data_IF_688970993366
#
_entry.id   IF_688970993366
#
_cell.length_a   1.000
_cell.length_b   1.000
_cell.length_c   1.000
_cell.angle_alpha   90.00
_cell.angle_beta   90.00
_cell.angle_gamma   90.00
#
_symmetry.space_group_name_H-M   'P 1'
#
loop_
_entity.id
_entity.type
_entity.pdbx_description
1 polymer ?
#
# COMPACT_ATOMS: atom_id res chain seq x y z
N UNK A 1 -4.63 2.46 7.86
CA UNK A 1 -5.58 1.08 7.65
C UNK A 1 -6.46 2.06 6.88
N UNK A 2 -6.69 1.71 5.28
CA UNK A 2 -7.66 1.96 3.93
C UNK A 2 -9.24 1.59 4.52
N UNK A 3 -10.18 2.47 4.08
CA UNK A 3 -11.48 2.05 4.41
C UNK A 3 -12.11 1.14 3.45
N UNK A 4 -11.59 0.44 2.48
CA UNK A 4 -11.94 -0.82 1.90
C UNK A 4 -11.29 -2.08 1.96
N UNK A 5 -11.34 -1.81 3.63
CA UNK A 5 -10.83 -3.08 4.26
C UNK A 5 -11.92 -4.42 4.47
N UNK A 6 -11.56 -5.59 4.47
CA UNK A 6 -12.52 -6.43 5.51
C UNK A 6 -11.67 -6.84 6.71
N UNK A 7 -12.17 -7.27 7.75
CA UNK A 7 -11.18 -7.80 8.68
C UNK A 7 -11.66 -8.72 9.32
N UNK A 8 -11.23 -9.93 9.11
CA UNK A 8 -11.40 -11.63 9.60
C UNK A 8 -10.43 -12.28 10.91
N UNK A 9 -10.32 -11.29 11.36
CA UNK A 9 -9.29 -11.71 12.68
C UNK A 9 -9.98 -11.00 13.92
N UNK A 10 -9.61 -10.28 14.82
CA UNK A 10 -9.42 -9.36 16.10
C UNK A 10 -8.13 -8.61 15.59
N UNK A 11 -8.53 -7.57 15.80
CA UNK A 11 -7.22 -6.28 15.42
C UNK A 11 -6.42 -6.01 16.24
N UNK A 12 -6.46 -6.75 17.76
CA UNK A 12 -5.78 -6.48 18.69
C UNK A 12 -4.10 -7.66 18.47
N UNK A 13 -4.54 -8.21 17.31
CA UNK A 13 -3.23 -8.99 16.86
C UNK A 13 -2.62 -8.72 15.58
N UNK A 14 -3.03 -7.49 15.03
CA UNK A 14 -2.25 -6.92 14.35
C UNK A 14 -1.40 -5.66 15.09
N UNK A 15 -2.25 -5.21 16.17
CA UNK A 15 -1.62 -4.40 17.47
C UNK A 15 -0.40 -4.69 17.94
N UNK A 16 -0.76 -5.98 18.19
CA UNK A 16 0.36 -6.72 18.78
C UNK A 16 1.93 -7.12 18.49
N UNK A 17 1.74 -6.75 16.68
CA UNK A 17 3.02 -6.18 16.12
C UNK A 17 4.11 -5.42 16.43
N UNK A 18 3.32 -4.76 17.28
CA UNK A 18 4.47 -3.15 17.48
C UNK A 18 5.54 -3.85 18.54
N UNK A 19 5.14 -5.30 19.35
CA UNK A 19 6.15 -5.26 19.98
C UNK A 19 7.30 -6.46 19.77
N UNK A 20 7.03 -6.78 18.45
CA UNK A 20 8.47 -7.18 17.51
C UNK A 20 8.92 -6.27 16.52
N UNK A 21 9.06 -4.81 16.85
CA UNK A 21 9.45 -4.09 16.52
C UNK A 21 11.11 -4.33 16.95
N UNK A 22 12.39 -4.09 16.18
CA UNK A 22 13.64 -4.00 16.81
C UNK A 22 13.87 -2.42 17.23
N UNK A 23 15.06 -1.75 17.81
CA UNK A 23 15.17 -0.89 18.02
C UNK A 23 15.04 0.41 16.97
N UNK A 24 15.17 -0.11 16.08
CA UNK A 24 15.26 1.19 14.80
C UNK A 24 13.72 0.89 13.72
N UNK A 25 13.35 -0.15 13.90
CA UNK A 25 11.89 -0.33 13.00
C UNK A 25 10.84 0.51 14.10
N UNK A 26 10.25 1.54 12.77
CA UNK A 26 9.25 2.11 13.24
C UNK A 26 7.76 2.02 12.44
N UNK A 27 8.43 1.69 11.31
CA UNK A 27 6.94 1.38 10.13
C UNK A 27 6.92 0.11 10.10
N UNK A 28 5.72 -0.70 10.17
CA UNK A 28 5.30 -1.65 9.92
C UNK A 28 4.24 -1.61 8.88
N UNK A 29 4.65 -2.39 7.36
CA UNK A 29 4.20 -2.30 6.23
C UNK A 29 4.21 -3.35 5.62
N UNK A 30 2.84 -4.22 4.76
CA UNK A 30 3.02 -5.43 3.82
C UNK A 30 3.52 -5.29 2.67
N UNK A 31 3.87 -6.42 2.18
CA UNK A 31 4.47 -6.32 0.49
C UNK A 31 3.50 -6.22 -0.64
N UNK A 32 3.39 -5.07 -1.37
CA UNK A 32 3.17 -4.85 -2.61
C UNK A 32 3.13 -6.25 -3.18
N UNK A 33 2.14 -6.76 -4.01
CA UNK A 33 1.39 -8.11 -4.22
C UNK A 33 1.30 -7.55 -5.98
N UNK A 34 1.40 -6.43 -6.15
CA UNK A 34 1.61 -6.14 -7.82
C UNK A 34 2.72 -5.66 -8.60
N UNK A 35 3.05 -7.02 -9.37
CA UNK A 35 4.42 -6.34 -9.73
C UNK A 35 4.27 -4.91 -11.07
N UNK A 36 3.46 -4.50 -11.60
CA UNK A 36 3.21 -3.37 -12.06
C UNK A 36 3.69 -2.21 -11.25
N UNK A 37 4.12 -2.15 -10.04
CA UNK A 37 4.75 -1.48 -9.03
C UNK A 37 5.99 -0.90 -9.24
N UNK A 38 6.71 -2.34 -9.48
CA UNK A 38 8.06 -2.53 -9.57
C UNK A 38 8.31 -1.39 -10.87
N UNK A 39 7.40 -1.56 -11.93
CA UNK A 39 7.88 -0.83 -13.54
C UNK A 39 7.54 0.67 -12.90
N UNK A 40 7.11 1.04 -12.30
CA UNK A 40 6.36 2.68 -11.58
C UNK A 40 8.11 3.13 -11.28
N UNK A 41 8.27 2.10 -9.99
CA UNK A 41 9.68 2.95 -9.39
C UNK A 41 11.12 2.93 -10.04
N UNK A 42 10.97 1.86 -10.55
CA UNK A 42 12.43 1.83 -11.51
C UNK A 42 12.24 3.09 -12.27
N UNK A 43 11.13 3.54 -12.38
CA UNK A 43 11.25 5.10 -13.21
C UNK A 43 11.57 6.33 -11.53
N UNK A 44 11.64 6.55 -10.54
CA UNK A 44 12.22 6.73 -9.65
C UNK A 44 13.41 6.67 -9.00
N UNK A 45 13.86 5.38 -9.20
CA UNK A 45 15.27 5.02 -8.78
C UNK A 45 15.50 3.80 -9.88
N UNK A 46 16.64 3.86 -10.84
CA UNK A 46 16.83 3.14 -11.65
C UNK A 46 17.53 1.78 -10.65
N UNK A 47 18.09 1.73 -9.52
CA UNK A 47 18.51 0.42 -9.00
C UNK A 47 17.02 0.12 -7.80
N UNK A 48 15.83 0.20 -8.39
CA UNK A 48 14.97 -0.24 -7.51
C UNK A 48 14.48 -1.94 -8.05
N UNK A 49 14.29 -2.87 -6.77
CA UNK A 49 13.98 -4.30 -6.57
C UNK A 49 12.70 -3.71 -6.13
N UNK A 50 12.15 -5.43 -6.71
CA UNK A 50 10.59 -6.05 -5.78
C UNK A 50 9.54 -5.01 -6.52
N UNK A 51 8.47 -5.39 -5.63
CA UNK A 51 7.27 -4.63 -6.04
C UNK A 51 6.96 -3.12 -4.82
N UNK A 52 7.98 -3.67 -4.00
CA UNK A 52 7.64 -2.52 -2.49
C UNK A 52 6.68 -3.06 -1.74
N UNK A 53 5.87 -2.25 -1.29
CA UNK A 53 5.20 -2.70 0.07
C UNK A 53 3.87 -1.50 -0.47
N UNK A 54 2.41 -2.31 0.12
CA UNK A 54 1.34 -1.24 0.05
C UNK A 54 0.93 -0.61 1.15
N UNK A 55 0.32 0.37 1.43
CA UNK A 55 0.01 1.57 2.14
C UNK A 55 -1.11 0.95 2.81
N UNK A 56 -2.40 0.30 2.00
CA UNK A 56 -3.25 -0.53 2.76
C UNK A 56 -3.10 -0.35 4.06
N UNK A 57 -2.26 -0.86 4.92
CA UNK A 57 -2.19 -1.43 6.12
C UNK A 57 -0.81 -0.70 6.83
N UNK A 58 -0.80 0.38 7.80
CA UNK A 58 0.52 0.89 8.47
C UNK A 58 0.22 0.75 9.70
N UNK A 59 1.35 0.57 10.57
CA UNK A 59 1.51 0.22 11.75
C UNK A 59 2.90 1.54 12.16
N UNK A 60 2.68 2.62 12.56
CA UNK A 60 3.29 3.56 12.92
C UNK A 60 3.84 3.79 13.98
N UNK A 61 5.22 3.67 14.65
CA UNK A 61 5.41 3.90 16.07
C UNK A 61 6.00 5.25 16.05
N UNK A 62 4.53 5.85 16.43
CA UNK A 62 5.03 7.27 15.97
C UNK A 62 6.37 8.27 17.17
N UNK A 63 6.59 7.25 18.24
CA UNK A 63 7.65 7.85 19.17
C UNK A 63 8.74 8.13 18.39
N UNK A 64 9.31 6.70 17.62
CA UNK A 64 10.74 6.80 16.59
C UNK A 64 10.51 7.09 15.96
N UNK A 65 9.21 7.65 14.72
CA UNK A 65 9.59 8.41 13.49
C UNK A 65 9.74 9.47 14.33
N UNK A 66 9.02 9.92 15.02
CA UNK A 66 9.19 11.36 15.86
C UNK A 66 10.78 11.97 16.62
N UNK A 67 11.65 10.60 16.67
CA UNK A 67 13.07 10.89 17.47
C UNK A 67 13.74 10.79 16.01
N UNK A 68 13.70 10.64 14.92
CA UNK A 68 14.20 10.80 13.75
C UNK A 68 14.11 11.74 12.88
N UNK A 69 14.55 11.66 11.52
CA UNK A 69 14.65 13.42 10.80
C UNK A 69 13.57 13.41 9.90
N UNK A 70 12.23 12.28 10.47
CA UNK A 70 11.74 11.72 9.63
C UNK A 70 10.96 13.30 8.72
N UNK A 71 10.48 14.10 8.92
CA UNK A 71 10.15 15.55 8.40
C UNK A 71 11.27 16.00 7.17
N UNK A 72 12.96 15.80 7.51
CA UNK A 72 13.71 15.92 6.40
C UNK A 72 13.67 15.06 5.32
N UNK A 73 14.09 13.91 5.81
CA UNK A 73 14.05 12.85 4.90
C UNK A 73 12.77 12.65 3.94
N UNK A 74 11.44 12.85 4.66
CA UNK A 74 10.46 13.39 3.13
C UNK A 74 10.62 14.24 2.62
N UNK A 75 10.83 15.57 3.28
CA UNK A 75 10.83 16.46 2.57
C UNK A 75 11.91 16.09 1.12
N UNK A 76 13.34 15.75 1.73
CA UNK A 76 14.31 15.74 0.90
C UNK A 76 13.90 14.70 -0.39
N UNK A 77 13.04 13.38 0.08
CA UNK A 77 12.93 12.44 -1.21
C UNK A 77 11.60 12.58 -2.00
N UNK A 78 10.80 13.34 -1.55
CA UNK A 78 9.95 14.65 -2.15
C UNK A 78 10.21 15.33 -3.41
N UNK A 79 11.04 15.96 -3.12
CA UNK A 79 11.75 16.97 -4.09
C UNK A 79 12.20 16.15 -5.32
N UNK A 80 13.30 15.00 -4.57
CA UNK A 80 14.46 14.30 -5.70
C UNK A 80 12.97 13.98 -6.80
N UNK A 81 11.29 12.94 -5.70
CA UNK A 81 11.04 12.62 -6.98
C UNK A 81 10.08 13.14 -7.96
N UNK A 82 9.91 14.25 -7.18
CA UNK A 82 9.36 15.42 -8.04
C UNK A 82 10.09 16.15 -9.17
N UNK A 83 11.60 16.28 -9.18
CA UNK A 83 12.56 16.56 -10.04
C UNK A 83 12.55 15.55 -10.84
N UNK A 84 12.32 13.94 -10.70
CA UNK A 84 12.82 13.18 -11.60
C UNK A 84 11.09 13.20 -12.83
N UNK A 85 10.17 13.18 -12.21
CA UNK A 85 9.14 12.30 -12.95
C UNK A 85 8.15 13.60 -13.17
N UNK A 86 7.96 14.69 -12.37
CA UNK A 86 7.32 15.66 -12.29
C UNK A 86 5.80 15.20 -11.18
N UNK A 87 5.14 14.35 -11.72
CA UNK A 87 4.41 13.91 -11.02
C UNK A 87 4.45 12.51 -10.58
N UNK A 88 3.52 12.09 -9.53
CA UNK A 88 4.04 10.98 -8.71
C UNK A 88 2.65 10.12 -9.14
N UNK A 89 2.83 8.59 -9.00
CA UNK A 89 1.60 8.41 -9.85
C UNK A 89 1.12 6.99 -8.98
N UNK A 90 1.25 6.54 -8.32
CA UNK A 90 1.27 5.44 -7.93
C UNK A 90 0.00 4.94 -6.78
N UNK A 91 -0.92 6.12 -6.62
CA UNK A 91 -1.84 5.79 -6.01
C UNK A 91 -2.84 4.91 -7.09
N UNK A 92 -3.11 3.74 -6.44
CA UNK A 92 -4.05 2.82 -7.78
C UNK A 92 -5.61 3.12 -7.29
N UNK A 93 -6.00 4.28 -6.92
CA UNK A 93 -7.06 4.55 -7.33
C UNK A 93 -7.29 5.79 -7.44
N UNK A 94 -8.31 5.88 -8.56
CA UNK A 94 -8.60 6.93 -9.26
C UNK A 94 -10.15 7.15 -9.11
N UNK A 95 -10.22 7.20 -7.04
CA UNK A 95 -11.75 7.74 -7.14
C UNK A 95 -11.49 8.91 -6.72
N UNK A 96 -13.12 9.60 -6.98
CA UNK A 96 -13.62 11.45 -7.25
C UNK A 96 -13.53 11.94 -6.18
N UNK A 97 -12.89 11.17 -4.78
CA UNK A 97 -13.08 11.63 -3.49
C UNK A 97 -11.70 11.83 -2.84
N UNK A 98 -10.50 11.89 -3.03
CA UNK A 98 -9.45 12.03 -2.87
C UNK A 98 -9.47 13.14 -1.32
N UNK A 99 -9.11 13.05 -0.24
CA UNK A 99 -8.55 14.07 0.68
C UNK A 99 -7.14 14.33 0.21
N UNK A 100 -7.30 15.66 0.06
CA UNK A 100 -5.99 16.20 -0.49
C UNK A 100 -4.47 16.24 0.50
N UNK A 101 -4.33 14.97 0.62
CA UNK A 101 -2.61 15.33 1.31
C UNK A 101 -2.02 16.10 0.19
N UNK A 102 -1.75 17.41 0.43
CA UNK A 102 -1.37 18.24 -0.60
C UNK A 102 0.72 17.64 0.06
N UNK A 103 0.91 16.97 -1.29
CA UNK A 103 2.42 17.21 -1.63
C UNK A 103 3.67 18.04 -1.48
N UNK A 104 2.90 19.57 -1.21
CA UNK A 104 3.69 20.38 -1.01
C UNK A 104 2.99 21.13 0.52
N UNK A 105 2.52 20.33 0.98
CA UNK A 105 2.00 20.87 2.24
C UNK A 105 2.03 20.32 4.05
N UNK A 106 3.27 19.48 3.96
CA UNK A 106 4.20 19.44 5.50
C UNK A 106 4.77 20.68 5.82
N UNK A 107 4.89 21.92 5.11
CA UNK A 107 5.62 23.00 5.91
C UNK A 107 4.50 23.70 7.14
N UNK A 108 5.74 23.86 8.07
CA UNK A 108 5.15 24.52 9.40
C UNK A 108 4.29 24.81 9.95
N UNK A 109 3.90 24.28 11.11
CA UNK A 109 2.94 24.71 11.85
C UNK A 109 2.30 26.42 12.11
N UNK A 110 1.60 27.26 11.91
CA UNK A 110 1.80 28.45 11.65
C UNK A 110 1.72 29.32 13.31
N UNK A 111 3.14 29.19 13.43
CA UNK A 111 3.29 30.50 14.61
C UNK A 111 4.05 31.77 14.02
N UNK A 112 2.50 32.49 14.47
CA UNK A 112 2.52 33.63 13.91
C UNK A 112 3.19 34.37 12.85
N UNK A 113 2.25 35.51 11.98
CA UNK A 113 2.16 36.50 11.63
C UNK A 113 3.52 36.49 10.88
N UNK A 114 3.67 36.55 9.36
CA UNK A 114 5.09 37.48 8.73
C UNK A 114 4.33 38.11 7.66
N UNK A 115 4.25 39.59 7.29
CA UNK A 115 3.96 39.91 6.32
C UNK A 115 4.67 40.58 5.47
N UNK A 116 4.83 40.08 4.64
CA UNK A 116 5.83 40.62 3.04
C UNK A 116 5.36 40.84 1.99
N UNK A 117 5.14 42.02 1.75
CA UNK A 117 4.88 42.74 0.14
C UNK A 117 6.55 42.32 -0.70
N UNK A 118 6.65 42.24 -1.78
CA UNK A 118 7.33 42.74 -3.09
C UNK A 118 8.08 41.69 -3.42
N UNK A 119 7.61 41.89 -5.00
CA UNK A 119 8.72 41.25 -6.21
C UNK A 119 8.74 39.04 -6.57
N UNK A 120 7.98 39.23 -7.44
CA UNK A 120 8.32 38.04 -7.97
C UNK A 120 7.03 36.79 -8.55
N UNK A 121 6.34 37.54 -9.14
CA UNK A 121 5.29 36.15 -9.78
C UNK A 121 5.63 35.27 -10.86
N UNK A 122 6.17 34.60 -9.97
CA UNK A 122 6.03 32.98 -10.61
C UNK A 122 4.71 32.36 -10.47
N UNK A 123 3.75 32.62 -11.73
CA UNK A 123 3.13 32.16 -11.64
C UNK A 123 3.45 30.36 -11.92
N UNK A 124 3.04 29.90 -11.19
CA UNK A 124 3.07 28.05 -11.45
C UNK A 124 1.71 27.57 -11.58
N UNK A 125 1.95 27.20 -13.17
CA UNK A 125 0.88 26.86 -13.86
C UNK A 125 0.47 25.53 -12.82
N UNK A 126 -1.23 25.83 -12.39
CA UNK A 126 -2.05 25.13 -11.61
C UNK A 126 -2.16 24.09 -12.94
N UNK A 127 -1.17 22.83 -13.07
CA UNK A 127 -2.12 21.96 -14.31
C UNK A 127 -2.75 21.35 -13.52
N UNK A 128 -4.05 21.15 -14.04
CA UNK A 128 -5.33 20.19 -13.49
C UNK A 128 -5.67 18.69 -13.52
N UNK A 129 -4.09 18.13 -13.79
CA UNK A 129 -4.09 16.45 -13.35
C UNK A 129 -3.69 15.91 -12.83
N UNK A 130 -4.26 15.10 -12.10
CA UNK A 130 -3.91 13.49 -11.18
C UNK A 130 -3.01 13.94 -10.39
N UNK A 131 -2.66 14.68 -8.82
CA UNK A 131 -2.18 14.03 -8.16
C UNK A 131 -2.34 12.60 -7.60
N UNK A 132 -1.87 11.31 -8.09
CA UNK A 132 -2.00 10.20 -7.53
C UNK A 132 -1.43 10.29 -6.34
N UNK A 133 -1.63 9.70 -4.93
CA UNK A 133 -0.95 9.33 -3.94
C UNK A 133 0.26 9.42 -3.75
N UNK A 134 1.07 10.90 -3.73
CA UNK A 134 2.03 10.89 -3.28
C UNK A 134 3.04 10.54 -1.95
N UNK A 135 2.39 10.25 -1.22
CA UNK A 135 2.99 9.22 -0.08
C UNK A 135 2.96 7.86 -0.10
N UNK A 136 2.71 7.55 -0.95
CA UNK A 136 3.11 6.24 -1.19
C UNK A 136 4.26 5.81 -1.98
N UNK A 137 3.92 6.44 -2.78
CA UNK A 137 5.79 6.48 -3.72
C UNK A 137 7.19 7.38 -2.68
N UNK A 138 6.57 8.37 -1.46
CA UNK A 138 7.78 8.42 -1.32
C UNK A 138 8.43 7.46 0.27
N UNK A 139 7.05 7.20 0.88
CA UNK A 139 7.25 6.11 1.54
C UNK A 139 8.19 4.97 1.74
N UNK A 140 7.77 4.08 0.06
CA UNK A 140 8.26 2.88 -0.75
C UNK A 140 9.95 3.63 -0.99
N UNK A 141 10.28 4.61 -1.54
CA UNK A 141 11.79 5.55 -1.61
C UNK A 141 12.28 5.42 -0.37
N UNK A 142 11.53 5.40 0.64
CA UNK A 142 12.78 6.09 1.57
C UNK A 142 13.00 4.52 2.87
N UNK A 143 11.72 3.51 2.68
CA UNK A 143 11.96 2.28 2.64
C UNK A 143 12.85 1.42 2.17
N UNK A 144 13.49 1.51 0.92
CA UNK A 144 14.07 0.82 0.31
C UNK A 144 15.35 1.91 0.53
N UNK A 145 15.92 2.56 0.88
CA UNK A 145 17.16 3.13 1.03
C UNK A 145 17.18 3.16 2.47
N UNK A 146 16.04 3.40 3.50
CA UNK A 146 16.40 3.16 5.14
C UNK A 146 15.46 2.33 5.65
N UNK A 147 16.23 0.49 5.01
CA UNK A 147 15.15 -0.89 5.43
C UNK A 147 15.46 -0.61 6.66
N UNK A 148 16.09 -0.03 7.65
CA UNK A 148 16.09 -0.27 9.38
C UNK A 148 14.54 0.48 9.66
N UNK A 149 13.89 1.17 9.11
CA UNK A 149 12.73 1.39 9.80
C UNK A 149 11.59 0.63 9.27
N UNK A 150 12.17 -0.18 8.00
CA UNK A 150 11.20 -1.85 7.92
C UNK A 150 10.23 -2.78 8.79
N UNK A 151 8.94 -2.48 9.51
CA UNK A 151 8.99 -4.17 9.62
C UNK A 151 8.00 -4.43 9.42
N UNK A 152 8.50 -5.80 8.46
CA UNK A 152 7.53 -6.21 7.27
C UNK A 152 6.24 -6.99 7.92
N UNK A 153 4.96 -6.80 8.01
CA UNK A 153 3.79 -7.34 8.44
C UNK A 153 3.83 -8.42 7.84
N UNK A 154 3.10 -9.90 8.51
CA UNK A 154 2.99 -10.90 7.58
C UNK A 154 2.07 -10.45 6.50
N UNK A 155 2.11 -10.90 5.33
CA UNK A 155 0.93 -10.91 3.93
C UNK A 155 -0.44 -10.92 4.20
N UNK A 156 -0.43 -11.70 5.05
CA UNK A 156 -2.28 -12.20 5.63
C UNK A 156 -2.69 -11.22 5.79
N UNK A 157 -2.03 -9.88 6.85
CA UNK A 157 -2.75 -8.79 7.17
C UNK A 157 -2.75 -7.70 6.20
N UNK A 158 -2.27 -7.47 5.17
CA UNK A 158 -2.82 -6.39 3.30
C UNK A 158 -2.93 -7.71 2.68
N UNK A 159 -3.98 -8.52 2.61
CA UNK A 159 -4.02 -9.65 1.49
C UNK A 159 -5.13 -8.30 0.25
N UNK A 160 -4.12 -8.29 -0.85
CA UNK A 160 -4.65 -7.37 -1.91
C UNK A 160 -5.08 -7.87 -3.18
N UNK A 161 -6.52 -7.15 -3.55
CA UNK A 161 -7.53 -7.43 -4.50
C UNK A 161 -7.20 -6.66 -5.92
N UNK A 162 -6.04 -6.53 -5.85
CA UNK A 162 -6.24 -5.26 -7.09
C UNK A 162 -5.45 -6.05 -8.38
N UNK A 163 -6.33 -5.06 -9.45
CA UNK A 163 -5.63 -5.98 -11.08
C UNK A 163 -4.49 -6.46 -11.17
N UNK A 164 -4.12 -7.81 -11.31
CA UNK A 164 -2.98 -7.99 -11.90
C UNK A 164 -1.91 -8.50 -10.54
N UNK A 165 -2.73 -8.39 -9.06
CA UNK A 165 -1.79 -8.75 -7.88
C UNK A 165 -1.41 -10.50 -8.09
N UNK A 166 0.04 -10.95 -7.55
CA UNK A 166 0.72 -11.81 -7.81
C UNK A 166 0.57 -12.85 -6.35
N UNK A 167 -0.47 -13.74 -6.68
CA UNK A 167 -1.17 -14.71 -5.70
C UNK A 167 -0.27 -15.57 -4.68
N UNK A 168 1.12 -15.77 -5.84
CA UNK A 168 2.32 -16.39 -5.01
C UNK A 168 3.15 -15.67 -4.09
N UNK A 169 2.80 -13.98 -3.61
CA UNK A 169 3.18 -13.41 -2.94
C UNK A 169 2.66 -13.80 -1.41
N UNK A 170 1.59 -13.88 -1.48
CA UNK A 170 0.81 -14.31 -0.62
C UNK A 170 -0.36 -15.18 -0.37
N UNK A 171 -0.08 -16.67 -0.69
CA UNK A 171 -0.71 -18.07 -0.85
C UNK A 171 -1.41 -17.90 0.59
N UNK A 172 -2.97 -17.72 0.36
CA UNK A 172 -3.91 -17.67 1.60
C UNK A 172 -4.94 -18.42 0.99
N UNK A 173 -5.80 -18.80 1.82
CA UNK A 173 -6.99 -19.42 1.99
C UNK A 173 -8.01 -19.72 2.84
N UNK A 174 -9.77 -19.37 1.88
CA UNK A 174 -10.73 -19.52 3.43
C UNK A 174 -11.16 -20.83 3.60
N UNK A 175 -10.45 -21.94 3.24
CA UNK A 175 -10.93 -23.11 3.73
C UNK A 175 -9.93 -23.49 4.38
N UNK A 176 -10.93 -24.66 5.14
CA UNK A 176 -9.72 -25.19 6.73
C UNK A 176 -8.97 -26.60 5.96
N UNK A 177 -8.06 -26.54 6.71
CA UNK A 177 -6.83 -27.51 6.40
C UNK A 177 -7.24 -28.36 5.95
N UNK A 178 -8.39 -29.42 6.28
CA UNK A 178 -9.02 -30.45 6.39
C UNK A 178 -9.71 -30.41 4.96
N UNK A 179 -10.30 -29.56 4.38
CA UNK A 179 -10.76 -29.09 2.82
C UNK A 179 -9.29 -28.46 1.53
N UNK A 180 -8.53 -28.12 2.40
CA UNK A 180 -7.18 -27.76 1.43
C UNK A 180 -6.59 -29.07 1.16
N UNK A 181 -6.08 -30.22 2.22
CA UNK A 181 -6.12 -31.19 2.45
C UNK A 181 -6.40 -32.50 1.01
N UNK A 182 -7.86 -32.22 1.12
CA UNK A 182 -8.64 -33.16 0.07
C UNK A 182 -8.71 -32.63 -1.22
N UNK A 183 -8.28 -31.25 -1.64
CA UNK A 183 -7.97 -30.66 -2.78
C UNK A 183 -6.19 -31.15 -3.03
N UNK A 184 -5.29 -31.55 -2.26
CA UNK A 184 -4.43 -31.54 -2.72
C UNK A 184 -3.47 -29.88 -2.86
N UNK A 185 -4.54 -29.12 -1.85
CA UNK A 185 -3.22 -27.83 -1.51
C UNK A 185 -2.58 -28.09 -0.03
N UNK A 186 -1.72 -29.14 -0.09
CA UNK A 186 -0.89 -28.93 1.24
C UNK A 186 0.04 -28.23 1.36
N UNK A 187 0.51 -26.86 0.80
CA UNK A 187 1.45 -26.08 0.64
C UNK A 187 0.52 -24.68 1.21
N UNK A 188 -0.46 -24.69 1.81
CA UNK A 188 -1.11 -23.34 1.64
C UNK A 188 -1.91 -24.12 3.41
N UNK A 189 -1.07 -22.81 4.37
CA UNK A 189 -1.37 -22.75 5.66
C UNK A 189 -1.62 -21.79 6.54
N UNK A 190 -2.23 -20.79 5.29
CA UNK A 190 -2.50 -19.36 5.97
C UNK A 190 -3.71 -19.04 5.71
N UNK A 191 -4.98 -18.55 6.76
CA UNK A 191 -6.06 -18.10 6.19
C UNK A 191 -5.86 -16.37 6.45
N UNK A 192 -6.44 -15.75 5.58
CA UNK A 192 -6.39 -14.04 5.52
C UNK A 192 -7.03 -13.60 6.82
N UNK A 193 -6.13 -12.41 6.84
CA UNK A 193 -6.79 -12.29 8.25
C UNK A 193 -7.15 -10.48 8.32
N UNK A 194 -6.53 -9.86 6.98
CA UNK A 194 -7.27 -8.36 6.43
C UNK A 194 -7.38 -8.38 5.27
N UNK A 195 -8.38 -8.14 4.24
CA UNK A 195 -8.63 -8.46 3.41
C UNK A 195 -8.35 -6.55 2.25
N UNK A 196 -7.24 -6.07 1.69
CA UNK A 196 -7.85 -4.88 0.86
C UNK A 196 -7.97 -4.95 -0.28
N UNK A 197 -9.42 -4.33 -0.23
CA UNK A 197 -10.09 -4.55 -1.67
C UNK A 197 -9.86 -3.00 -2.41
N UNK A 198 -8.21 -3.15 -3.12
CA UNK A 198 -7.55 -1.75 -3.61
C UNK A 198 -8.08 -1.69 -4.87
N UNK A 199 -8.69 -2.66 -5.33
CA UNK A 199 -9.14 -2.67 -7.27
C UNK A 199 -10.11 -1.60 -7.00
N UNK A 200 -10.05 -1.23 -8.61
CA UNK A 200 -10.98 0.15 -9.13
C UNK A 200 -12.81 -0.14 -8.48
N UNK A 201 -12.97 -0.90 -8.95
CA UNK A 201 -14.40 -1.54 -8.55
C UNK A 201 -14.78 -2.31 -7.56
N UNK A 202 -15.53 -1.49 -6.44
CA UNK A 202 -15.46 -1.53 -5.39
C UNK A 202 -16.94 -2.91 -5.31
N UNK A 203 -16.83 -3.98 -4.32
CA UNK A 203 -18.49 -4.55 -3.96
C UNK A 203 -19.44 -3.86 -4.10
N UNK A 204 -19.41 -2.69 -3.79
CA UNK A 204 -20.48 -1.79 -3.57
C UNK A 204 -21.18 -1.33 -4.82
N UNK A 205 -20.25 -1.10 -5.53
CA UNK A 205 -20.36 -1.04 -7.13
C UNK A 205 -20.74 -2.19 -8.05
N UNK A 206 -20.88 -3.10 -7.62
CA UNK A 206 -21.38 -4.73 -8.37
C UNK A 206 -22.62 -4.10 -8.31
N UNK A 207 -23.81 -4.41 -8.90
CA UNK A 207 -24.82 -4.73 -8.93
C UNK A 207 -24.99 -6.27 -9.43
N UNK A 208 -24.97 -7.43 -8.44
CA UNK A 208 -25.40 -8.92 -8.57
C UNK A 208 -26.15 -9.04 -9.11
N UNK A 209 -26.49 -9.03 -10.39
CA UNK A 209 -27.59 -10.04 -11.05
C UNK A 209 -26.62 -11.94 -10.81
N UNK A 210 -28.14 -12.38 -9.68
CA UNK A 210 -27.73 -13.41 -9.23
C UNK A 210 -26.24 -14.03 -10.05
N UNK A 211 -25.62 -14.58 -8.76
CA UNK A 211 -24.22 -14.92 -8.69
C UNK A 211 -24.91 -16.57 -8.63
N UNK A 212 -24.38 -17.54 -10.24
CA UNK A 212 -24.94 -19.18 -9.68
C UNK A 212 -24.04 -19.30 -8.51
N UNK A 213 -24.88 -20.64 -7.96
CA UNK A 213 -24.24 -21.08 -6.22
C UNK A 213 -22.57 -21.97 -6.53
N UNK A 214 -22.84 -22.38 -8.12
CA UNK A 214 -21.86 -23.41 -8.86
C UNK A 214 -20.09 -22.64 -8.92
N UNK A 215 -20.37 -20.92 -8.44
CA UNK A 215 -18.93 -20.23 -8.93
C UNK A 215 -18.20 -20.23 -7.18
N UNK A 216 -19.12 -20.49 -6.11
CA UNK A 216 -18.62 -20.29 -4.66
C UNK A 216 -17.47 -21.13 -4.26
N UNK A 217 -17.43 -22.40 -4.60
CA UNK A 217 -16.32 -23.35 -4.34
C UNK A 217 -14.56 -23.17 -5.24
N UNK A 218 -14.81 -22.18 -6.29
CA UNK A 218 -13.45 -21.99 -6.99
C UNK A 218 -13.04 -20.71 -6.16
N UNK A 219 -13.43 -19.82 -5.36
CA UNK A 219 -13.48 -18.73 -4.98
C UNK A 219 -12.56 -18.44 -3.56
N UNK A 220 -12.73 -19.59 -3.47
CA UNK A 220 -12.56 -19.83 -1.65
C UNK A 220 -10.75 -19.82 -1.54
N UNK A 221 -10.08 -20.13 -2.25
CA UNK A 221 -8.68 -20.05 -2.74
C UNK A 221 -8.11 -19.28 -3.58
N UNK A 222 -7.38 -17.90 -2.97
CA UNK A 222 -6.96 -17.02 -3.64
C UNK A 222 -5.87 -17.48 -4.33
N UNK A 223 -5.76 -18.52 -5.57
CA UNK A 223 -4.96 -19.00 -6.57
C UNK A 223 -5.15 -19.31 -7.92
N UNK A 224 -4.92 -18.73 -8.74
CA UNK A 224 -5.05 -18.97 -10.65
C UNK A 224 -4.54 -20.52 -10.56
N UNK A 225 -5.56 -21.38 -11.02
CA UNK A 225 -5.25 -23.00 -11.17
C UNK A 225 -4.50 -22.30 -12.44
N UNK A 226 -2.95 -22.15 -12.77
CA UNK A 226 -2.64 -22.60 -14.41
C UNK A 226 -3.65 -23.53 -14.86
N UNK A 227 -4.48 -23.34 -16.01
CA UNK A 227 -4.91 -24.07 -16.48
C UNK A 227 -3.68 -24.59 -17.30
N UNK A 228 -3.19 -26.21 -17.08
CA UNK A 228 -2.45 -26.65 -17.96
C UNK A 228 -3.02 -27.11 -18.96
N UNK A 229 -3.10 -26.82 -19.87
CA UNK A 229 -4.31 -26.97 -21.77
C UNK A 229 -2.90 -27.76 -22.10
N UNK A 230 -3.51 -29.22 -21.78
CA UNK A 230 -2.47 -30.10 -22.71
C UNK A 230 -2.94 -30.79 -24.05
#
# INVERSE_FOLDING_TARGET
MDIDILLNTDIIELWNHFDYFEETQSIGIGLEQNPYFQKVMTKLDSNWKGYGYNNGVLLLHLSKIRSTNWNHLWMYKTKRAHAKQGYLTTGEQVGSNFLHINCQGFGVWPSKKATCSGMGTQTLSQHPHRSTDCAYDIINLILFEFNYFLYEIPCEWNIQLSDGSDEQRCPVSWLTYAELKKRNYATIVKQPKLIHINHHIKPDDVKAKYIPTEYIDQSDVILKRKLICN
#
